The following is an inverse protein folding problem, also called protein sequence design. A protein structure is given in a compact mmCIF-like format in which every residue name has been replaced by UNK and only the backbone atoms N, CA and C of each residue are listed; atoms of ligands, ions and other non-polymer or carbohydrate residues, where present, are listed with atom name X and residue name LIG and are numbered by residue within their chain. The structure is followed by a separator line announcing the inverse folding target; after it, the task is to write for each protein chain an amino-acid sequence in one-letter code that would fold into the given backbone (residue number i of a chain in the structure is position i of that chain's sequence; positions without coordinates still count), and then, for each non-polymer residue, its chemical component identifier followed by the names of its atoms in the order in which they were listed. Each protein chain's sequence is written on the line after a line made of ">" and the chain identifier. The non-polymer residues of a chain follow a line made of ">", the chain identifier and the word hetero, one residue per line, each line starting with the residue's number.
data_IF_857948135491
#
_entry.id   IF_857948135491
#
_cell.length_a   1.000
_cell.length_b   1.000
_cell.length_c   1.000
_cell.angle_alpha   90.00
_cell.angle_beta   90.00
_cell.angle_gamma   90.00
#
_symmetry.space_group_name_H-M   'P 1'
#
loop_
_entity.id
_entity.type
_entity.pdbx_description
1 polymer ?
#
# COMPACT_ATOMS: atom_id res chain seq x y z
N UNK A 1 15.49 4.28 -22.77
CA UNK A 1 15.50 4.71 -21.32
C UNK A 1 14.08 5.30 -20.61
N UNK A 2 13.48 6.47 -20.60
CA UNK A 2 12.60 7.19 -19.93
C UNK A 2 11.45 5.88 -20.16
N UNK A 3 11.09 5.09 -21.36
CA UNK A 3 10.09 4.60 -20.91
C UNK A 3 10.16 3.19 -20.30
N UNK A 4 11.13 2.70 -20.01
CA UNK A 4 11.98 1.78 -19.11
C UNK A 4 11.98 2.16 -17.49
N UNK A 5 12.37 2.96 -17.71
CA UNK A 5 12.25 3.83 -16.40
C UNK A 5 10.60 3.93 -15.53
N UNK A 6 9.62 4.27 -16.69
CA UNK A 6 8.20 4.53 -16.45
C UNK A 6 7.44 3.19 -16.02
N UNK A 7 7.70 2.32 -16.95
CA UNK A 7 8.00 0.51 -16.53
C UNK A 7 8.15 0.20 -15.75
N UNK A 8 9.28 0.61 -15.09
CA UNK A 8 10.39 0.02 -13.87
C UNK A 8 9.42 0.56 -12.71
N UNK A 9 8.61 2.01 -12.62
CA UNK A 9 8.16 2.90 -11.57
C UNK A 9 6.81 2.46 -11.52
N UNK A 10 5.92 2.15 -12.22
CA UNK A 10 4.82 1.24 -12.47
C UNK A 10 4.52 -0.07 -12.08
N UNK A 11 5.70 -0.82 -12.36
CA UNK A 11 5.73 -2.78 -11.58
C UNK A 11 6.50 -2.38 -10.41
N UNK A 12 7.16 -1.18 -9.71
CA UNK A 12 7.73 -1.50 -8.35
C UNK A 12 5.84 -0.96 -7.73
N UNK A 13 5.24 -0.12 -8.27
CA UNK A 13 4.15 0.59 -7.44
C UNK A 13 3.08 -1.04 -7.24
N UNK A 14 2.61 -1.63 -8.29
CA UNK A 14 1.88 -2.80 -8.24
C UNK A 14 2.90 -3.62 -7.28
N UNK A 15 3.97 -4.04 -6.99
CA UNK A 15 4.57 -5.17 -6.30
C UNK A 15 4.47 -4.57 -4.95
N UNK A 16 4.23 -3.36 -4.56
CA UNK A 16 3.91 -2.52 -3.73
C UNK A 16 2.64 -2.66 -3.11
N UNK A 17 1.72 -2.56 -3.79
CA UNK A 17 0.47 -2.84 -3.43
C UNK A 17 -0.08 -4.00 -2.96
N UNK A 18 0.77 -4.87 -4.03
CA UNK A 18 0.96 -6.31 -3.28
C UNK A 18 0.84 -6.89 -2.20
N UNK A 19 2.44 -6.22 -1.58
CA UNK A 19 2.73 -6.89 -0.74
C UNK A 19 1.85 -6.06 0.79
N UNK A 20 1.55 -4.90 0.39
CA UNK A 20 0.24 -3.92 1.03
C UNK A 20 -0.50 -4.92 1.35
N UNK A 21 -1.12 -5.16 0.51
CA UNK A 21 -2.38 -6.46 0.39
C UNK A 21 -1.95 -7.06 1.58
N UNK A 22 -0.83 -8.12 1.51
CA UNK A 22 -0.87 -8.75 1.97
C UNK A 22 -0.66 -8.80 4.09
N UNK A 23 0.61 -7.65 3.96
CA UNK A 23 0.81 -7.27 5.38
C UNK A 23 -0.72 -7.17 5.54
N UNK A 24 -1.91 -6.50 5.36
CA UNK A 24 -3.17 -6.31 5.68
C UNK A 24 -4.33 -7.69 6.03
N UNK A 25 -3.33 -8.51 5.64
CA UNK A 25 -4.46 -10.18 5.60
C UNK A 25 -3.92 -10.83 6.93
N UNK A 26 -2.06 -10.82 6.54
CA UNK A 26 -1.58 -11.52 7.82
C UNK A 26 -1.50 -10.52 9.37
N UNK A 27 -2.11 -9.21 9.68
CA UNK A 27 -2.18 -8.64 10.30
C UNK A 27 -2.97 -9.50 11.13
N UNK A 28 -2.61 -9.63 12.60
CA UNK A 28 -3.29 -9.85 13.85
C UNK A 28 -4.12 -9.47 14.47
N UNK A 29 -4.53 -8.21 13.79
CA UNK A 29 -5.36 -7.07 13.94
C UNK A 29 -5.87 -6.36 13.17
N UNK A 30 -7.01 -5.67 13.65
CA UNK A 30 -7.93 -5.62 12.45
C UNK A 30 -8.28 -3.21 12.75
N UNK A 31 -8.80 -2.93 11.71
CA UNK A 31 -9.22 -1.74 11.83
C UNK A 31 -9.90 -1.47 13.09
N UNK A 32 -10.80 -2.24 13.55
CA UNK A 32 -12.10 -2.16 14.79
C UNK A 32 -10.83 -2.24 15.79
N UNK A 33 -9.64 -2.65 15.87
CA UNK A 33 -8.87 -3.04 16.98
C UNK A 33 -8.02 -1.60 17.53
N UNK A 34 -8.55 -1.20 18.40
CA UNK A 34 -7.99 0.08 19.19
C UNK A 34 -7.44 1.32 18.56
N UNK A 35 -6.97 2.09 19.42
CA UNK A 35 -6.64 3.42 18.57
C UNK A 35 -5.20 3.25 17.44
N UNK A 36 -4.59 2.19 17.88
CA UNK A 36 -3.19 1.60 17.09
C UNK A 36 -3.61 1.03 15.80
N UNK A 37 -5.00 0.15 15.60
CA UNK A 37 -5.77 -0.42 14.45
C UNK A 37 -6.06 0.41 13.53
N UNK A 38 -6.82 1.42 13.94
CA UNK A 38 -7.70 2.49 13.35
C UNK A 38 -6.43 3.48 12.68
N UNK A 39 -5.61 3.72 13.42
CA UNK A 39 -4.65 4.92 12.86
C UNK A 39 -3.63 3.69 11.95
N UNK A 40 -3.41 2.62 12.43
CA UNK A 40 -2.78 2.50 11.09
C UNK A 40 -3.15 1.60 10.15
N UNK A 41 -4.40 1.37 9.83
CA UNK A 41 -4.85 1.09 8.62
C UNK A 41 -5.64 2.21 7.61
N UNK A 42 -5.60 3.28 8.64
CA UNK A 42 -5.77 4.54 8.02
C UNK A 42 -4.62 4.87 7.44
N UNK A 43 -3.89 5.22 7.88
CA UNK A 43 -2.11 6.05 7.31
C UNK A 43 -2.03 5.23 6.42
N UNK A 44 -1.72 4.25 6.53
CA UNK A 44 -1.30 2.73 5.45
C UNK A 44 -1.94 2.97 4.15
N UNK A 45 -3.35 2.58 4.80
CA UNK A 45 -3.96 2.88 3.51
C UNK A 45 -5.07 4.30 2.67
N UNK A 46 -4.63 5.03 3.69
CA UNK A 46 -4.19 6.44 2.74
C UNK A 46 -3.30 6.67 2.04
N UNK A 47 -1.97 6.00 2.27
CA UNK A 47 -1.04 6.20 1.89
C UNK A 47 -1.14 5.02 0.34
N UNK A 48 -1.47 4.20 0.58
CA UNK A 48 -1.80 2.90 -0.55
C UNK A 48 -2.38 3.52 -2.08
N UNK A 49 -3.88 4.48 -0.92
CA UNK A 49 -4.51 5.03 -2.28
C UNK A 49 -3.82 5.86 -3.46
N UNK A 50 -2.73 6.96 -2.45
CA UNK A 50 -1.94 7.96 -3.12
C UNK A 50 -0.84 7.51 -3.92
N UNK A 51 -0.75 6.13 -3.52
CA UNK A 51 0.27 5.44 -4.82
C UNK A 51 -0.59 5.06 -5.76
N UNK A 52 -1.25 3.84 -5.72
CA UNK A 52 -2.26 3.73 -7.28
C UNK A 52 -2.60 4.62 -7.77
N UNK A 53 -3.21 6.37 -7.37
CA UNK A 53 -3.75 6.91 -8.30
C UNK A 53 -1.96 7.87 -8.80
N UNK A 54 -0.64 7.91 -8.37
CA UNK A 54 0.06 8.61 -8.84
C UNK A 54 1.24 8.15 -9.22
N UNK A 55 1.14 6.85 -9.97
CA UNK A 55 1.92 5.92 -10.78
C UNK A 55 1.56 6.78 -12.65
#
# INVERSE_FOLDING_TARGET
>A
EAVQALFLTVALGIYFTILQAWEYYDSPFTIADSVYGSTFFVATGFHGLHVIIGH
#
